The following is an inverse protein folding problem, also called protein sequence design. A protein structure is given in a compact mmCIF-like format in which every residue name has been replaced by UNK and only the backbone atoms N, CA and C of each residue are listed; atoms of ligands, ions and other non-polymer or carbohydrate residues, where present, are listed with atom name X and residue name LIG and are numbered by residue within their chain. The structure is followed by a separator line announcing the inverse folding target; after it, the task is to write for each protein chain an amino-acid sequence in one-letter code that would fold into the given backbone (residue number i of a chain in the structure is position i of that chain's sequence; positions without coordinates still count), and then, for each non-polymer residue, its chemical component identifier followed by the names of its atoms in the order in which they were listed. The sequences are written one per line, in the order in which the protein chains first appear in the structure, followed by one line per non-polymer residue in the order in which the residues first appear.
data_IF_681879613290
#
_entry.id   IF_681879613290
#
_cell.length_a   1.000
_cell.length_b   1.000
_cell.length_c   1.000
_cell.angle_alpha   90.00
_cell.angle_beta   90.00
_cell.angle_gamma   90.00
#
_symmetry.space_group_name_H-M   'P 1'
#
loop_
_entity.id
_entity.type
_entity.pdbx_description
1 polymer ?
#
# COMPACT_ATOMS: atom_id res chain seq x y z
N UNK A 1 18.93 -25.19 5.56
CA UNK A 1 19.54 -26.39 6.92
C UNK A 1 18.64 -27.81 6.30
N UNK A 2 20.13 -28.70 6.34
CA UNK A 2 19.57 -30.34 6.65
C UNK A 2 19.90 -30.94 8.01
N UNK A 3 19.11 -31.11 8.60
CA UNK A 3 19.39 -31.51 9.76
C UNK A 3 20.17 -33.20 9.94
N UNK A 4 19.05 -34.01 8.89
CA UNK A 4 19.56 -35.31 8.77
C UNK A 4 19.59 -35.63 7.19
N UNK A 5 20.64 -36.99 7.44
CA UNK A 5 20.91 -37.18 5.49
C UNK A 5 19.70 -37.57 5.34
N UNK A 6 18.68 -38.06 5.62
CA UNK A 6 17.30 -39.21 4.84
C UNK A 6 16.14 -37.25 4.74
N UNK A 7 16.34 -36.28 5.23
CA UNK A 7 15.64 -35.07 4.82
C UNK A 7 15.46 -34.65 3.37
N UNK A 8 14.42 -34.81 2.95
CA UNK A 8 14.38 -34.50 1.81
C UNK A 8 14.15 -33.20 1.02
N UNK A 9 13.31 -32.31 2.24
CA UNK A 9 13.02 -30.54 2.07
C UNK A 9 13.92 -29.87 2.85
N UNK A 10 14.48 -29.05 2.61
CA UNK A 10 15.57 -28.11 3.74
C UNK A 10 14.63 -27.04 4.42
N UNK A 11 15.32 -27.13 5.41
CA UNK A 11 14.35 -26.14 6.49
C UNK A 11 14.92 -24.63 6.12
N UNK A 12 14.03 -23.31 5.85
CA UNK A 12 14.98 -22.17 5.60
C UNK A 12 15.35 -21.46 6.90
N UNK A 13 16.56 -21.71 7.07
CA UNK A 13 17.02 -20.95 8.36
C UNK A 13 17.99 -19.43 8.24
N UNK A 14 17.70 -18.41 8.75
CA UNK A 14 17.90 -16.94 9.05
C UNK A 14 18.72 -16.80 10.25
N UNK A 15 19.63 -15.82 10.19
CA UNK A 15 20.51 -15.57 11.60
C UNK A 15 20.47 -13.68 10.97
N UNK A 16 20.20 -12.75 11.82
CA UNK A 16 20.81 -11.69 12.12
C UNK A 16 20.13 -11.31 10.88
N UNK A 17 19.58 -11.86 9.53
CA UNK A 17 18.96 -10.67 8.68
C UNK A 17 17.52 -10.49 8.49
N UNK A 18 17.28 -9.82 8.13
CA UNK A 18 15.57 -8.91 8.10
C UNK A 18 14.34 -9.76 7.94
N UNK A 19 14.86 -10.88 7.45
CA UNK A 19 13.25 -12.21 7.97
C UNK A 19 13.31 -12.41 9.11
N UNK A 20 14.26 -12.30 10.33
CA UNK A 20 14.17 -12.35 11.84
C UNK A 20 13.92 -11.37 12.45
N UNK A 21 14.33 -9.81 12.04
CA UNK A 21 14.05 -8.59 12.45
C UNK A 21 12.78 -8.23 12.32
N UNK A 22 12.26 -7.70 13.50
CA UNK A 22 10.59 -7.06 14.30
C UNK A 22 11.05 -5.86 14.09
N UNK A 23 11.93 -4.88 13.28
CA UNK A 23 11.93 -3.92 13.77
C UNK A 23 11.76 -3.08 12.27
N UNK A 24 11.57 -3.97 11.13
CA UNK A 24 11.32 -3.94 9.70
C UNK A 24 10.15 -4.17 9.56
N UNK A 25 9.40 -3.31 8.39
CA UNK A 25 7.94 -3.68 8.06
C UNK A 25 7.64 -5.35 7.43
N UNK A 26 6.76 -6.03 7.58
CA UNK A 26 6.20 -7.41 6.86
C UNK A 26 6.57 -7.85 5.62
N UNK A 27 6.42 -6.72 4.76
CA UNK A 27 6.75 -6.55 3.30
C UNK A 27 8.46 -6.77 3.14
N UNK A 28 9.00 -6.66 4.06
CA UNK A 28 10.68 -6.68 3.82
C UNK A 28 11.00 -8.43 4.14
N UNK A 29 10.50 -9.04 5.02
CA UNK A 29 10.74 -9.96 5.32
C UNK A 29 10.35 -11.62 4.77
N UNK A 30 9.29 -10.92 3.86
CA UNK A 30 8.23 -12.08 3.07
C UNK A 30 9.00 -12.00 1.60
N UNK A 31 9.66 -10.63 1.19
CA UNK A 31 9.92 -10.33 0.10
C UNK A 31 10.99 -11.18 0.03
N UNK A 32 11.86 -10.77 0.71
CA UNK A 32 13.29 -11.16 1.32
C UNK A 32 13.16 -12.96 1.06
N UNK A 33 12.42 -13.36 2.24
CA UNK A 33 12.55 -14.93 2.03
C UNK A 33 12.02 -15.38 0.98
N UNK A 34 11.08 -15.20 0.15
CA UNK A 34 10.66 -15.59 -0.93
C UNK A 34 11.55 -15.41 -2.02
N UNK A 35 12.72 -14.38 -2.37
CA UNK A 35 13.40 -14.04 -2.80
C UNK A 35 14.72 -15.36 -2.70
N UNK A 36 15.03 -15.72 -1.47
CA UNK A 36 16.20 -16.53 -1.11
C UNK A 36 14.88 -18.10 -1.29
N UNK A 37 14.09 -18.59 -1.41
CA UNK A 37 13.13 -19.77 -1.19
C UNK A 37 13.80 -19.84 -2.99
N UNK A 38 13.26 -19.06 -3.61
CA UNK A 38 13.00 -18.74 -5.00
C UNK A 38 14.12 -19.04 -5.83
N UNK A 39 14.81 -18.36 -5.17
CA UNK A 39 16.75 -18.09 -5.69
C UNK A 39 17.18 -19.95 -5.29
N UNK A 40 17.39 -20.52 -3.91
CA UNK A 40 17.80 -21.57 -3.52
C UNK A 40 17.13 -22.92 -4.70
N UNK A 41 15.62 -22.56 -4.58
CA UNK A 41 15.23 -23.74 -5.25
C UNK A 41 15.43 -23.97 -6.94
N UNK A 42 15.24 -22.48 -8.05
CA UNK A 42 15.52 -22.77 -9.02
C UNK A 42 16.76 -22.65 -9.44
N UNK A 43 17.54 -21.89 -8.82
CA UNK A 43 19.06 -20.70 -8.95
C UNK A 43 18.73 -20.40 -10.02
N UNK A 44 18.11 -19.68 -10.41
CA UNK A 44 17.43 -18.69 -12.00
C UNK A 44 17.16 -17.80 -11.14
N UNK A 45 18.43 -16.00 -11.39
CA UNK A 45 18.66 -14.90 -11.16
C UNK A 45 16.96 -14.11 -11.57
N UNK A 46 17.03 -14.67 -13.18
CA UNK A 46 15.92 -14.37 -14.12
C UNK A 46 14.57 -14.04 -13.18
N UNK A 47 14.36 -15.18 -12.91
CA UNK A 47 12.84 -15.23 -12.19
C UNK A 47 12.78 -14.64 -10.77
N UNK A 48 13.78 -14.77 -10.19
CA UNK A 48 14.12 -13.78 -8.85
C UNK A 48 13.83 -12.05 -9.41
N UNK A 49 14.33 -11.82 -10.32
CA UNK A 49 14.57 -10.42 -10.92
C UNK A 49 12.65 -10.16 -11.09
N UNK A 50 12.12 -11.10 -11.85
CA UNK A 50 10.99 -10.86 -12.12
C UNK A 50 10.20 -10.89 -10.87
N UNK A 51 10.29 -11.69 -9.87
CA UNK A 51 9.80 -11.48 -8.44
C UNK A 51 9.67 -10.37 -7.75
N UNK A 52 10.99 -9.61 -7.92
CA UNK A 52 11.10 -8.85 -7.21
C UNK A 52 10.95 -7.37 -7.85
N UNK A 53 11.05 -7.20 -9.06
CA UNK A 53 10.49 -6.17 -10.32
C UNK A 53 8.69 -6.27 -10.20
N UNK A 54 8.21 -7.94 -10.17
CA UNK A 54 6.53 -7.38 -9.82
C UNK A 54 6.05 -7.10 -7.81
N UNK A 55 6.88 -7.12 -7.35
CA UNK A 55 6.50 -6.61 -5.86
C UNK A 55 7.31 -5.63 -6.15
N UNK A 56 8.06 -4.80 -6.35
CA UNK A 56 8.12 -3.23 -6.52
C UNK A 56 7.16 -2.47 -7.04
N UNK A 57 6.73 -2.98 -8.34
CA UNK A 57 5.36 -2.43 -9.55
C UNK A 57 4.26 -2.48 -8.20
N UNK A 58 3.67 -3.57 -7.64
CA UNK A 58 2.74 -3.99 -6.65
C UNK A 58 2.87 -2.78 -5.61
N UNK A 59 3.61 -2.78 -5.44
CA UNK A 59 4.04 -1.52 -3.94
C UNK A 59 3.84 0.04 -4.79
N UNK A 60 4.27 0.26 -6.09
CA UNK A 60 4.32 1.51 -6.49
C UNK A 60 2.51 1.95 -6.89
N UNK A 61 1.78 0.52 -7.23
CA UNK A 61 0.70 0.58 -7.96
C UNK A 61 -0.35 1.34 -6.92
N UNK A 62 0.24 0.87 -5.89
CA UNK A 62 -0.97 0.81 -4.54
C UNK A 62 -1.70 -0.19 -4.45
N UNK A 63 -0.97 -1.29 -5.18
CA UNK A 63 -2.62 -2.75 -4.60
C UNK A 63 -1.80 -3.64 -3.41
N UNK A 64 -0.35 -3.14 -3.05
CA UNK A 64 -0.13 -4.06 -1.84
C UNK A 64 -0.44 -3.95 -0.33
N UNK A 65 -0.76 -5.13 0.01
CA UNK A 65 -1.64 -5.05 1.75
C UNK A 65 -1.24 -4.12 2.38
N UNK A 66 -1.66 -3.03 2.83
CA UNK A 66 -0.96 -1.98 3.83
C UNK A 66 -0.87 -2.15 5.25
N UNK A 67 -1.45 -3.15 5.96
CA UNK A 67 -0.83 -4.11 6.84
C UNK A 67 0.78 -4.69 6.36
N UNK A 68 1.30 -4.74 5.65
CA UNK A 68 2.48 -5.38 5.08
C UNK A 68 3.58 -3.97 4.95
N UNK A 69 3.28 -3.07 5.53
CA UNK A 69 3.79 -1.77 5.25
C UNK A 69 4.12 -1.15 6.80
N UNK A 70 3.12 -1.64 7.68
CA UNK A 70 3.65 -0.93 9.19
C UNK A 70 4.59 -1.07 9.58
N UNK A 71 5.28 -0.47 10.44
CA UNK A 71 6.27 -0.18 11.41
C UNK A 71 5.70 -0.43 12.92
N UNK A 72 6.60 -1.46 13.35
CA UNK A 72 6.49 -1.51 14.43
C UNK A 72 7.45 -1.38 14.98
N UNK A 73 7.53 -0.59 16.01
CA UNK A 73 8.84 -0.10 17.42
C UNK A 73 8.61 0.02 18.40
N UNK A 74 9.29 -0.52 19.44
CA UNK A 74 9.24 -0.06 21.46
C UNK A 74 9.34 1.16 21.35
N UNK A 75 8.76 1.34 22.58
CA UNK A 75 8.49 2.94 23.11
C UNK A 75 9.49 2.77 23.99
N UNK A 76 9.99 3.66 24.47
CA UNK A 76 11.16 3.43 25.86
C UNK A 76 10.68 4.39 27.28
N UNK A 77 9.19 4.97 27.12
CA UNK A 77 9.26 6.20 27.48
C UNK A 77 9.50 7.40 27.80
N UNK A 78 8.66 8.72 27.85
CA UNK A 78 9.17 9.80 27.39
C UNK A 78 10.93 10.43 28.15
N UNK A 79 11.19 9.63 29.52
CA UNK A 79 12.06 9.59 29.84
C UNK A 79 13.37 9.04 28.99
N UNK A 80 13.13 8.11 28.96
CA UNK A 80 14.06 7.09 27.88
C UNK A 80 14.93 7.91 26.54
N UNK A 81 13.98 8.83 26.06
CA UNK A 81 14.76 9.80 25.18
C UNK A 81 15.29 11.22 25.13
N UNK A 82 15.80 11.79 24.55
CA UNK A 82 16.81 12.83 24.56
C UNK A 82 15.46 13.63 24.32
N UNK A 83 15.27 15.20 25.06
CA UNK A 83 14.19 15.98 24.85
C UNK A 83 14.23 16.34 23.46
N UNK A 84 14.99 16.77 22.41
CA UNK A 84 14.98 17.02 20.63
C UNK A 84 15.13 15.78 20.11
N UNK A 85 14.84 14.26 20.90
CA UNK A 85 14.95 13.10 20.10
C UNK A 85 13.24 13.78 18.96
N UNK A 86 13.79 13.07 17.30
CA UNK A 86 12.62 12.72 16.85
C UNK A 86 12.35 11.64 15.95
N UNK A 87 11.84 10.65 17.21
CA UNK A 87 11.84 9.01 16.78
C UNK A 87 10.38 8.96 16.56
N UNK A 88 10.00 8.00 15.53
CA UNK A 88 8.28 7.76 15.43
C UNK A 88 7.76 7.47 16.56
N UNK A 89 8.31 6.57 17.31
CA UNK A 89 6.74 5.89 17.88
C UNK A 89 6.69 7.33 19.66
N UNK A 90 7.84 8.12 19.57
CA UNK A 90 7.39 9.33 20.99
C UNK A 90 7.41 10.12 20.06
N UNK A 91 7.05 10.15 19.03
CA UNK A 91 6.15 11.59 18.20
C UNK A 91 4.43 10.74 18.21
N UNK A 92 4.59 9.19 17.74
CA UNK A 92 2.87 8.93 18.01
C UNK A 92 2.73 9.21 19.63
N UNK A 93 3.51 8.91 20.47
CA UNK A 93 2.95 8.78 22.10
C UNK A 93 3.13 10.00 22.44
N UNK A 94 3.04 11.54 21.84
CA UNK A 94 3.02 12.68 22.38
C UNK A 94 1.83 13.16 21.67
N UNK A 95 1.47 12.54 20.14
CA UNK A 95 0.45 13.07 20.15
C UNK A 95 -0.66 12.57 20.24
N UNK A 96 -0.81 10.79 21.22
CA UNK A 96 -1.82 10.42 21.71
C UNK A 96 -1.98 11.15 23.17
N UNK A 97 -0.95 11.36 23.90
CA UNK A 97 -1.45 11.94 24.46
C UNK A 97 -1.63 13.61 24.82
N UNK A 98 -1.22 14.36 23.83
CA UNK A 98 -1.76 15.33 23.52
C UNK A 98 -3.78 15.18 23.32
N UNK A 99 -3.96 14.14 22.82
CA UNK A 99 -5.12 13.88 22.41
C UNK A 99 -6.31 13.43 23.68
N UNK A 100 -5.43 12.54 24.32
CA UNK A 100 -6.29 11.97 25.69
C UNK A 100 -4.76 11.63 26.87
N UNK A 101 -4.87 12.38 27.97
CA UNK A 101 -3.73 12.38 28.93
C UNK A 101 -3.68 10.72 29.10
N UNK A 102 -4.38 9.93 28.83
CA UNK A 102 -4.35 8.36 29.49
C UNK A 102 -4.17 7.65 28.75
N UNK A 103 -3.56 7.83 27.11
CA UNK A 103 -3.33 7.22 26.13
C UNK A 103 -1.80 7.17 25.66
N UNK A 104 -1.02 7.56 26.48
CA UNK A 104 0.27 7.05 26.59
C UNK A 104 0.82 5.49 26.43
N UNK A 105 1.45 4.63 25.45
CA UNK A 105 2.07 3.62 25.30
C UNK A 105 3.02 3.52 26.37
N UNK A 106 2.55 2.26 26.83
CA UNK A 106 3.75 1.53 27.96
C UNK A 106 5.14 1.70 27.37
N UNK A 107 6.24 1.81 28.34
CA UNK A 107 7.24 1.37 28.37
C UNK A 107 7.79 -0.24 27.78
N UNK A 108 8.20 -0.38 26.60
CA UNK A 108 8.57 -1.76 25.96
C UNK A 108 7.27 -1.67 24.95
N UNK A 109 6.06 -0.76 25.19
CA UNK A 109 5.17 -1.64 24.01
C UNK A 109 5.61 -1.30 22.56
N UNK A 110 5.22 -1.52 21.48
CA UNK A 110 5.36 -1.35 20.39
C UNK A 110 4.53 -0.98 19.56
N UNK A 111 4.77 0.58 19.20
CA UNK A 111 3.78 1.61 18.85
C UNK A 111 3.76 1.25 16.69
N UNK A 112 2.73 1.02 16.45
CA UNK A 112 2.34 0.92 15.20
C UNK A 112 2.79 2.48 14.56
N UNK A 113 3.10 2.25 13.74
CA UNK A 113 3.06 4.02 12.74
C UNK A 113 3.57 3.22 11.25
N UNK A 114 3.37 4.16 10.16
CA UNK A 114 3.44 4.79 9.08
C UNK A 114 3.99 5.99 8.10
N UNK A 115 4.53 5.83 6.75
CA UNK A 115 4.71 6.90 6.29
C UNK A 115 4.00 7.50 5.21
N UNK A 116 4.02 8.87 5.18
CA UNK A 116 2.69 8.90 4.68
C UNK A 116 3.78 9.78 3.28
N UNK A 117 3.06 10.47 2.15
CA UNK A 117 3.52 11.40 0.96
C UNK A 117 3.37 12.69 2.04
N UNK A 118 4.73 13.95 1.62
CA UNK A 118 4.65 14.86 2.69
C UNK A 118 5.30 15.48 0.96
N UNK A 119 5.20 17.43 1.07
CA UNK A 119 5.82 18.15 0.17
C UNK A 119 7.43 17.35 0.14
N UNK A 120 8.03 17.85 -1.04
CA UNK A 120 9.58 17.72 -1.55
C UNK A 120 9.87 18.36 -0.35
N UNK A 121 11.15 17.86 0.45
CA UNK A 121 12.09 18.35 1.19
C UNK A 121 11.23 18.28 3.05
N UNK A 122 9.93 17.73 3.11
CA UNK A 122 9.64 17.79 4.37
C UNK A 122 10.34 16.60 5.09
N UNK A 123 10.82 16.83 6.60
CA UNK A 123 11.63 15.79 7.31
C UNK A 123 10.75 14.51 7.51
N UNK A 124 11.37 13.42 7.35
CA UNK A 124 10.74 12.54 7.50
C UNK A 124 10.05 11.97 8.69
N UNK A 125 10.29 12.61 10.13
CA UNK A 125 9.60 12.68 11.60
C UNK A 125 7.95 13.34 11.25
N UNK A 126 7.97 14.43 10.21
CA UNK A 126 6.96 15.68 10.17
C UNK A 126 5.84 14.36 10.08
N UNK A 127 6.16 13.10 8.93
CA UNK A 127 5.21 12.05 7.82
C UNK A 127 5.22 11.16 8.32
N UNK A 128 5.50 10.73 9.49
CA UNK A 128 5.06 10.09 10.69
C UNK A 128 3.42 10.03 11.01
N UNK A 129 2.68 8.49 10.57
CA UNK A 129 1.04 8.80 11.03
C UNK A 129 0.78 7.92 11.39
N UNK A 130 -0.21 7.52 12.71
CA UNK A 130 -1.10 6.63 12.79
C UNK A 130 -1.48 5.35 11.37
N UNK A 131 -1.86 4.25 11.80
CA UNK A 131 -2.36 3.45 10.64
C UNK A 131 -3.91 3.43 10.35
N UNK A 132 -4.75 3.73 11.96
CA UNK A 132 -5.78 4.34 11.79
C UNK A 132 -6.27 5.88 11.03
N UNK A 133 -5.59 6.78 11.30
CA UNK A 133 -5.55 8.15 10.43
C UNK A 133 -5.10 7.61 9.33
N UNK A 134 -4.54 6.99 8.76
CA UNK A 134 -4.10 6.35 7.06
C UNK A 134 -5.74 6.31 6.67
N UNK A 135 -6.38 5.04 7.63
CA UNK A 135 -7.47 4.39 7.28
C UNK A 135 -8.57 5.81 6.95
N UNK A 136 -8.54 5.96 8.09
CA UNK A 136 -9.64 7.35 8.35
C UNK A 136 -9.47 8.37 7.16
N UNK A 137 -8.53 8.88 6.70
CA UNK A 137 -8.38 10.20 6.15
C UNK A 137 -7.63 9.25 4.49
N UNK A 138 -8.77 9.14 3.47
CA UNK A 138 -8.96 9.54 1.58
C UNK A 138 -7.33 9.81 1.01
N UNK A 139 -6.61 11.12 1.35
CA UNK A 139 -5.99 12.20 1.06
C UNK A 139 -4.63 11.77 1.56
N UNK A 140 -4.52 10.81 2.37
CA UNK A 140 -3.44 10.35 2.82
C UNK A 140 -2.89 8.84 2.08
N UNK A 141 -1.67 9.15 1.42
CA UNK A 141 -1.11 7.67 0.55
C UNK A 141 -0.09 7.34 1.45
N UNK A 142 0.43 6.05 1.65
CA UNK A 142 1.85 5.77 2.13
C UNK A 142 2.80 6.33 0.92
N UNK A 143 3.90 6.78 1.06
CA UNK A 143 5.23 7.25 0.75
C UNK A 143 5.73 5.81 0.00
N UNK A 144 5.72 5.18 -1.23
CA UNK A 144 5.70 3.99 -1.89
C UNK A 144 7.05 4.38 -2.13
N UNK A 145 7.85 5.22 -2.78
CA UNK A 145 8.92 6.04 -2.73
C UNK A 145 10.18 5.86 -1.90
N UNK A 146 9.87 6.10 -0.54
CA UNK A 146 10.49 5.91 0.65
C UNK A 146 10.71 4.67 1.08
N UNK A 147 9.40 3.62 1.35
CA UNK A 147 9.11 2.53 1.23
C UNK A 147 10.44 1.50 0.66
N UNK A 148 9.89 1.69 -0.71
CA UNK A 148 10.97 1.06 -2.17
C UNK A 148 12.81 1.55 -1.78
N UNK A 149 12.96 2.91 -1.80
CA UNK A 149 14.21 3.22 -1.83
C UNK A 149 14.85 3.03 -0.32
N UNK A 150 14.34 2.77 0.68
CA UNK A 150 14.90 3.22 1.86
C UNK A 150 14.39 2.02 3.02
N UNK A 151 13.65 0.92 2.22
CA UNK A 151 13.46 -0.53 3.53
C UNK A 151 13.49 -1.30 2.57
N UNK A 152 12.94 -1.44 1.42
CA UNK A 152 12.98 -3.08 0.90
C UNK A 152 14.15 -3.25 0.11
N UNK A 153 14.59 -2.12 -0.97
CA UNK A 153 16.48 -1.93 -2.02
C UNK A 153 17.14 -2.57 -0.68
N UNK A 154 17.61 -2.28 0.29
CA UNK A 154 18.81 -1.77 1.08
C UNK A 154 18.81 -3.51 1.53
N UNK A 155 18.16 -4.31 1.59
CA UNK A 155 18.14 -5.56 2.36
C UNK A 155 18.53 -6.09 1.10
N UNK A 156 17.85 -5.92 -0.20
CA UNK A 156 17.76 -6.86 -1.12
C UNK A 156 18.88 -6.84 -1.99
N UNK A 157 19.48 -5.86 -2.06
CA UNK A 157 21.04 -4.99 -2.40
C UNK A 157 21.88 -5.84 -1.18
N UNK A 158 21.58 -5.70 -0.32
CA UNK A 158 22.58 -6.77 0.83
C UNK A 158 23.21 -8.28 0.28
N UNK A 159 21.54 -8.67 0.36
CA UNK A 159 21.84 -10.05 0.22
C UNK A 159 22.34 -10.67 -1.68
N UNK A 160 21.87 -9.92 -2.38
CA UNK A 160 22.32 -10.12 -3.91
C UNK A 160 23.71 -9.52 -4.18
N UNK A 161 24.21 -8.31 -3.87
CA UNK A 161 25.39 -7.97 -3.97
C UNK A 161 26.25 -9.27 -4.03
N UNK A 162 25.98 -10.00 -3.22
CA UNK A 162 26.96 -11.31 -2.92
C UNK A 162 26.97 -11.87 -4.65
N UNK A 163 26.42 -12.00 -5.27
CA UNK A 163 25.84 -12.53 -6.46
C UNK A 163 26.16 -11.95 -7.76
N UNK A 164 26.78 -10.61 -7.79
CA UNK A 164 27.07 -9.45 -8.49
C UNK A 164 26.30 -8.67 -9.02
N UNK A 165 24.90 -9.19 -8.29
CA UNK A 165 23.77 -8.67 -8.92
C UNK A 165 23.08 -6.70 -8.51
N UNK A 166 23.30 -5.61 -9.19
CA UNK A 166 22.53 -4.27 -8.92
C UNK A 166 21.24 -4.12 -8.85
N UNK A 167 20.57 -4.70 -7.39
CA UNK A 167 19.30 -4.56 -7.73
C UNK A 167 18.61 -2.89 -7.81
N UNK A 168 19.36 -1.86 -7.72
CA UNK A 168 18.59 -0.48 -7.93
C UNK A 168 18.64 -0.42 -9.32
N UNK A 169 19.60 -0.99 -10.38
CA UNK A 169 19.02 -1.10 -11.61
C UNK A 169 17.53 -2.12 -12.22
N UNK A 170 17.54 -2.82 -11.46
CA UNK A 170 15.88 -3.70 -11.45
C UNK A 170 14.90 -2.94 -10.99
N UNK A 171 15.11 -1.68 -10.10
CA UNK A 171 13.96 -0.72 -10.26
C UNK A 171 14.12 0.13 -11.22
N UNK A 172 15.24 0.49 -11.55
CA UNK A 172 15.03 2.13 -12.61
C UNK A 172 14.43 1.50 -14.14
N UNK A 173 14.95 -0.04 -13.97
CA UNK A 173 14.28 -0.42 -15.33
C UNK A 173 13.11 -0.75 -15.52
N UNK A 174 12.18 -0.16 -14.24
CA UNK A 174 10.58 -0.46 -14.20
C UNK A 174 10.47 0.54 -14.81
N UNK A 175 9.10 0.71 -15.86
CA UNK A 175 8.59 1.88 -16.04
C UNK A 175 7.97 2.82 -14.97
N UNK A 176 8.37 3.97 -14.87
CA UNK A 176 8.23 4.80 -14.30
C UNK A 176 6.21 5.21 -14.63
N UNK A 177 5.50 4.42 -14.04
CA UNK A 177 4.40 5.04 -14.20
C UNK A 177 4.13 5.85 -12.85
N UNK A 178 4.02 6.91 -13.58
CA UNK A 178 3.65 8.36 -13.19
C UNK A 178 2.23 8.15 -12.78
N UNK A 179 1.17 7.81 -11.57
CA UNK A 179 0.03 7.77 -11.57
C UNK A 179 0.08 9.22 -11.00
N UNK A 180 -0.69 10.04 -12.35
CA UNK A 180 -1.13 11.33 -12.15
C UNK A 180 -2.60 11.37 -11.44
N UNK A 181 -2.35 11.11 -10.24
CA UNK A 181 -3.90 10.84 -9.25
C UNK A 181 -4.78 12.20 -9.59
N UNK A 182 -5.65 12.04 -10.24
CA UNK A 182 -6.41 13.57 -10.23
C UNK A 182 -7.37 13.85 -9.25
N UNK A 183 -6.64 15.17 -8.88
CA UNK A 183 -7.17 16.40 -8.35
C UNK A 183 -8.50 16.92 -8.21
N UNK A 184 -9.31 16.81 -7.12
CA UNK A 184 -10.44 17.05 -7.81
C UNK A 184 -10.34 19.17 -8.03
N UNK A 185 -10.90 19.13 -9.43
CA UNK A 185 -11.25 20.71 -9.24
C UNK A 185 -11.58 21.61 -8.32
N UNK A 186 -12.11 21.23 -6.91
CA UNK A 186 -13.08 22.24 -6.03
C UNK A 186 -12.65 22.11 -5.09
N UNK A 187 -11.07 22.28 -4.51
CA UNK A 187 -10.52 22.68 -3.40
C UNK A 187 -9.02 23.49 -3.81
N UNK A 188 -9.52 24.98 -3.66
CA UNK A 188 -8.28 25.68 -3.56
C UNK A 188 -7.10 25.69 -3.34
N UNK A 189 -5.95 25.13 -3.22
CA UNK A 189 -4.90 24.94 -2.08
C UNK A 189 -3.99 24.76 -3.50
N UNK A 190 -3.39 25.88 -4.09
CA UNK A 190 -2.14 25.97 -4.82
C UNK A 190 -1.31 25.11 -5.56
N UNK A 191 -1.46 24.83 -6.84
CA UNK A 191 -0.18 24.78 -7.77
C UNK A 191 0.86 23.30 -7.53
N UNK A 192 0.50 22.54 -8.34
CA UNK A 192 0.90 21.46 -8.94
C UNK A 192 0.84 21.27 -10.08
N UNK A 193 1.93 21.20 -10.86
CA UNK A 193 1.85 21.02 -12.52
C UNK A 193 1.33 19.81 -12.53
N UNK A 194 0.89 18.74 -12.40
CA UNK A 194 -0.11 17.59 -12.53
C UNK A 194 -1.58 17.65 -12.76
N UNK A 195 -2.04 19.21 -12.31
CA UNK A 195 -3.16 19.86 -12.82
C UNK A 195 -3.06 19.77 -14.17
N UNK A 196 -2.27 20.04 -14.81
CA UNK A 196 -2.43 20.27 -16.46
C UNK A 196 -1.62 19.35 -17.07
N UNK A 197 -1.21 18.20 -16.83
CA UNK A 197 -0.66 17.34 -17.56
C UNK A 197 -1.58 16.18 -16.95
N UNK A 198 -2.91 16.29 -17.28
CA UNK A 198 -3.87 14.61 -17.14
C UNK A 198 -3.27 14.10 -18.14
N UNK A 199 -2.89 12.75 -18.02
CA UNK A 199 -2.35 11.75 -19.08
C UNK A 199 -2.91 9.95 -18.71
N UNK A 200 -4.20 10.84 -19.05
CA UNK A 200 -5.36 9.95 -18.91
C UNK A 200 -5.58 8.84 -20.59
N UNK A 201 -5.40 7.53 -19.88
CA UNK A 201 -5.37 6.40 -21.36
C UNK A 201 -7.42 6.19 -21.44
N UNK A 202 -7.70 5.90 -22.34
CA UNK A 202 -9.08 5.20 -22.74
C UNK A 202 -8.89 3.79 -21.61
N UNK A 203 -10.11 4.19 -20.76
CA UNK A 203 -10.85 2.64 -19.95
C UNK A 203 -11.07 1.58 -21.20
N UNK A 204 -11.32 2.13 -22.56
CA UNK A 204 -11.51 0.74 -23.36
C UNK A 204 -10.28 0.42 -24.40
N UNK A 205 -9.57 1.19 -25.10
CA UNK A 205 -8.20 1.33 -26.13
C UNK A 205 -7.00 1.45 -25.61
N UNK A 206 -7.17 2.06 -24.02
CA UNK A 206 -5.51 2.45 -23.78
C UNK A 206 -5.11 3.32 -24.60
N UNK A 207 -5.53 3.91 -25.70
CA UNK A 207 -4.97 5.21 -25.80
C UNK A 207 -4.82 6.48 -25.13
N UNK A 208 -3.66 7.47 -25.35
CA UNK A 208 -3.57 8.64 -24.65
C UNK A 208 -4.99 9.47 -24.91
N UNK A 209 -5.59 10.21 -24.00
CA UNK A 209 -6.70 11.02 -23.93
C UNK A 209 -7.13 12.00 -23.21
N UNK A 210 -7.57 12.65 -23.29
CA UNK A 210 -7.91 13.92 -21.73
C UNK A 210 -8.96 13.52 -21.19
N UNK A 211 -9.58 12.49 -21.39
CA UNK A 211 -10.90 12.12 -20.80
C UNK A 211 -10.52 10.52 -20.42
N UNK A 212 -11.54 9.84 -19.31
CA UNK A 212 -11.32 8.33 -19.05
C UNK A 212 -11.52 7.44 -20.78
N UNK A 213 -12.29 8.09 -21.09
CA UNK A 213 -12.86 7.38 -22.64
C UNK A 213 -12.76 8.23 -23.45
N UNK A 214 -11.73 7.91 -24.59
CA UNK A 214 -11.55 8.55 -26.04
C UNK A 214 -13.12 8.92 -26.98
N UNK A 215 -12.69 9.66 -27.32
CA UNK A 215 -14.39 10.21 -28.47
C UNK A 215 -14.50 8.73 -29.38
N UNK A 216 -13.96 8.28 -30.06
CA UNK A 216 -13.98 7.06 -30.85
C UNK A 216 -14.69 6.18 -29.98
N UNK A 217 -14.20 5.65 -28.82
CA UNK A 217 -15.08 4.47 -28.05
C UNK A 217 -16.42 4.95 -26.99
N UNK A 218 -16.41 6.61 -26.85
CA UNK A 218 -18.16 6.62 -26.81
C UNK A 218 -18.53 6.77 -27.89
N UNK A 219 -18.16 6.74 -28.98
CA UNK A 219 -19.56 6.85 -30.01
C UNK A 219 -19.37 5.39 -30.68
N UNK A 220 -18.83 4.82 -30.42
CA UNK A 220 -18.88 3.28 -31.25
C UNK A 220 -18.90 2.10 -29.98
N UNK A 221 -18.90 2.35 -28.74
CA UNK A 221 -19.04 1.40 -27.92
C UNK A 221 -19.73 2.01 -26.64
N UNK A 222 -20.79 2.96 -26.71
CA UNK A 222 -21.56 3.32 -25.02
C UNK A 222 -21.83 2.41 -24.32
N UNK A 223 -22.95 1.09 -25.29
CA UNK A 223 -23.29 -0.24 -24.60
C UNK A 223 -21.89 -1.40 -23.95
N UNK A 224 -20.84 -1.53 -24.68
CA UNK A 224 -19.53 -2.23 -24.28
C UNK A 224 -18.89 -1.50 -22.87
N UNK A 225 -19.10 0.22 -23.24
CA UNK A 225 -18.86 0.75 -21.69
C UNK A 225 -19.38 0.76 -20.72
N UNK A 226 -20.70 0.79 -20.65
CA UNK A 226 -21.27 0.49 -19.96
C UNK A 226 -21.78 -0.64 -19.15
N UNK A 227 -21.23 -2.13 -19.86
CA UNK A 227 -21.11 -2.96 -19.67
C UNK A 227 -20.06 -3.73 -18.59
N UNK A 228 -19.21 -2.79 -19.25
CA UNK A 228 -17.47 -2.96 -18.65
C UNK A 228 -17.69 -2.21 -17.69
N UNK A 229 -18.20 -1.19 -17.64
CA UNK A 229 -18.48 -0.52 -16.13
C UNK A 229 -19.26 -1.51 -15.09
N UNK A 230 -20.68 -2.13 -15.64
CA UNK A 230 -21.43 -2.58 -14.67
C UNK A 230 -20.33 -3.62 -13.74
N UNK A 231 -19.91 -4.74 -14.98
CA UNK A 231 -19.46 -5.55 -14.41
C UNK A 231 -18.39 -5.38 -13.26
N UNK A 232 -17.29 -4.35 -13.51
CA UNK A 232 -16.62 -3.90 -12.58
C UNK A 232 -17.18 -3.58 -11.47
N UNK A 233 -18.06 -3.00 -11.14
CA UNK A 233 -19.04 -2.31 -10.15
C UNK A 233 -19.62 -3.70 -9.50
N UNK A 234 -20.52 -4.29 -10.40
CA UNK A 234 -20.65 -5.52 -9.60
C UNK A 234 -19.71 -6.22 -8.63
N UNK A 235 -19.06 -6.70 -9.55
CA UNK A 235 -17.75 -7.45 -9.06
C UNK A 235 -16.97 -6.56 -7.61
N UNK A 236 -16.85 -5.54 -7.95
CA UNK A 236 -16.70 -4.65 -6.20
C UNK A 236 -17.83 -4.99 -5.53
N UNK A 237 -18.85 -4.93 -5.39
CA UNK A 237 -19.93 -4.94 -4.79
C UNK A 237 -20.13 -6.00 -4.40
N UNK A 238 -19.72 -7.15 -4.90
CA UNK A 238 -19.87 -8.85 -4.73
C UNK A 238 -18.56 -9.09 -3.60
N UNK A 239 -17.55 -8.51 -3.51
CA UNK A 239 -16.12 -8.38 -3.02
C UNK A 239 -16.41 -7.66 -1.59
N UNK A 240 -16.96 -6.23 -1.63
CA UNK A 240 -17.07 -5.92 -0.05
C UNK A 240 -18.44 -6.30 0.69
N UNK A 241 -18.96 -7.15 -0.21
CA UNK A 241 -20.85 -8.11 0.62
C UNK A 241 -19.80 -9.37 1.43
N UNK A 242 -18.71 -10.32 0.54
CA UNK A 242 -18.06 -11.08 0.91
C UNK A 242 -17.55 -10.58 1.92
N UNK A 243 -16.97 -9.52 2.16
CA UNK A 243 -15.90 -8.59 2.94
C UNK A 243 -16.99 -8.46 4.43
N UNK A 244 -18.08 -8.01 3.96
CA UNK A 244 -18.82 -7.74 5.08
C UNK A 244 -19.63 -8.93 5.29
N UNK A 245 -19.70 -10.38 5.71
CA UNK A 245 -20.19 -11.21 5.61
C UNK A 245 -19.26 -11.96 6.21
N UNK A 246 -18.23 -12.19 5.89
CA UNK A 246 -16.88 -12.73 7.17
C UNK A 246 -17.14 -11.36 8.19
N UNK A 247 -17.21 -10.28 8.22
CA UNK A 247 -16.84 -9.58 9.61
C UNK A 247 -18.30 -9.86 10.07
N UNK A 248 -19.15 -9.94 9.59
CA UNK A 248 -20.49 -10.13 10.45
C UNK A 248 -20.83 -11.65 11.09
N UNK A 249 -20.04 -12.46 10.67
CA UNK A 249 -19.98 -14.02 11.38
C UNK A 249 -18.71 -14.04 12.53
N UNK A 250 -17.58 -13.66 11.97
CA UNK A 250 -17.05 -12.59 13.12
C UNK A 250 -17.46 -12.25 14.63
N UNK A 251 -17.83 -10.62 14.06
CA UNK A 251 -18.57 -10.36 15.24
C UNK A 251 -19.60 -11.27 15.65
N UNK A 252 -20.55 -12.04 14.68
CA UNK A 252 -21.15 -13.04 15.78
C UNK A 252 -22.80 -11.80 15.32
N UNK A 253 -22.52 -10.34 14.72
CA UNK A 253 -23.58 -9.43 14.53
C UNK A 253 -24.39 -10.30 13.51
N UNK A 254 -26.32 -9.80 13.38
CA UNK A 254 -27.24 -10.02 12.89
C UNK A 254 -27.48 -9.60 11.55
N UNK A 255 -27.83 -9.41 10.90
CA UNK A 255 -28.05 -9.15 9.56
C UNK A 255 -28.60 -8.03 9.64
N UNK A 256 -28.98 -7.36 10.80
CA UNK A 256 -29.32 -5.80 10.61
C UNK A 256 -28.21 -5.14 11.10
N UNK A 257 -27.43 -4.48 10.85
CA UNK A 257 -26.37 -3.35 11.81
C UNK A 257 -25.20 -3.02 11.02
N UNK A 258 -24.41 -2.24 11.38
CA UNK A 258 -23.19 -2.12 10.92
C UNK A 258 -21.96 -2.95 11.86
N UNK A 259 -21.14 -3.34 11.46
CA UNK A 259 -20.25 -4.04 12.42
C UNK A 259 -18.93 -2.59 13.10
N UNK A 260 -18.79 -2.40 13.83
CA UNK A 260 -17.90 -1.13 14.15
C UNK A 260 -16.30 -1.73 14.44
N UNK A 261 -15.81 -2.58 14.14
CA UNK A 261 -14.74 -3.45 13.92
C UNK A 261 -13.47 -1.78 13.85
N UNK A 262 -12.77 -2.01 14.45
CA UNK A 262 -11.63 -1.45 14.35
C UNK A 262 -10.03 -2.25 14.48
N UNK A 263 -10.04 -3.22 14.54
CA UNK A 263 -9.06 -4.27 14.42
C UNK A 263 -7.90 -3.97 13.82
N UNK A 264 -7.02 -3.23 13.88
CA UNK A 264 -5.33 -3.31 12.86
C UNK A 264 -4.94 -4.52 12.90
N UNK A 265 -5.11 -5.74 13.41
CA UNK A 265 -4.54 -6.84 13.09
C UNK A 265 -5.46 -7.68 12.32
N UNK A 266 -6.59 -7.58 11.84
CA UNK A 266 -7.38 -8.04 11.21
C UNK A 266 -6.75 -7.72 9.38
N UNK A 267 -6.62 -8.34 9.17
CA UNK A 267 -6.08 -8.70 6.86
C UNK A 267 -7.40 -7.94 6.76
N UNK A 268 -8.83 -8.14 7.13
CA UNK A 268 -10.34 -7.83 6.21
C UNK A 268 -10.39 -6.04 6.18
N UNK A 269 -9.95 -5.45 7.76
CA UNK A 269 -10.16 -4.61 7.96
C UNK A 269 -9.62 -3.58 7.05
N UNK A 270 -8.40 -3.79 6.40
CA UNK A 270 -7.57 -3.08 5.09
C UNK A 270 -8.16 -3.39 4.12
N UNK A 271 -8.46 -4.42 3.95
CA UNK A 271 -9.17 -4.67 2.48
C UNK A 271 -10.40 -4.19 2.43
N UNK A 272 -11.58 -4.33 3.24
CA UNK A 272 -12.87 -3.18 3.39
C UNK A 272 -12.35 -2.08 3.07
N UNK A 273 -11.66 -0.98 4.02
CA UNK A 273 -11.67 0.14 3.48
C UNK A 273 -10.57 0.25 2.44
N UNK A 274 -9.90 -0.51 1.11
CA UNK A 274 -9.54 -0.33 -0.11
C UNK A 274 -10.80 -0.69 -0.69
N UNK A 275 -11.53 -1.46 -0.66
CA UNK A 275 -12.54 -1.54 -0.95
C UNK A 275 -13.74 -0.46 -1.43
N UNK A 276 -14.20 0.11 -0.13
CA UNK A 276 -14.45 1.21 -0.34
C UNK A 276 -14.12 2.50 -1.02
N UNK A 277 -12.90 2.65 -0.95
CA UNK A 277 -12.10 4.18 -1.50
C UNK A 277 -12.25 3.56 -3.00
N UNK A 278 -11.86 2.46 -3.38
CA UNK A 278 -12.24 1.95 -5.06
C UNK A 278 -13.93 2.05 -5.81
N UNK A 279 -14.50 1.65 -4.81
CA UNK A 279 -15.86 1.82 -5.09
C UNK A 279 -16.18 3.61 -5.28
N UNK A 280 -15.56 4.12 -4.53
CA UNK A 280 -16.28 5.37 -4.51
C UNK A 280 -15.87 6.19 -5.48
N UNK A 281 -14.33 5.94 -5.83
CA UNK A 281 -13.78 6.33 -7.24
C UNK A 281 -14.21 6.00 -8.42
N UNK A 282 -14.70 4.82 -8.23
CA UNK A 282 -15.43 4.01 -9.32
C UNK A 282 -16.85 4.45 -9.73
N UNK A 283 -18.08 4.91 -8.74
CA UNK A 283 -18.86 5.26 -8.63
C UNK A 283 -18.83 6.53 -9.51
N UNK A 284 -17.75 7.54 -8.78
CA UNK A 284 -17.63 9.36 -9.36
C UNK A 284 -17.16 8.90 -10.64
N UNK A 285 -16.51 7.90 -11.11
CA UNK A 285 -16.32 7.88 -12.76
C UNK A 285 -17.70 7.33 -13.58
N UNK A 286 -18.60 6.84 -12.89
CA UNK A 286 -19.17 6.47 -13.94
C UNK A 286 -21.06 7.21 -13.94
N UNK A 287 -20.65 7.94 -13.13
CA UNK A 287 -21.70 9.13 -12.73
C UNK A 287 -21.35 10.12 -13.64
N UNK A 288 -19.51 10.76 -13.63
CA UNK A 288 -19.66 11.35 -14.95
C UNK A 288 -19.58 10.90 -16.42
N UNK A 289 -19.80 9.53 -16.47
CA UNK A 289 -19.66 9.01 -17.57
C UNK A 289 -21.27 9.24 -18.13
N UNK A 290 -21.97 8.91 -17.49
CA UNK A 290 -23.90 9.12 -17.34
C UNK A 290 -24.22 10.59 -17.71
N UNK A 291 -23.02 11.71 -16.62
CA UNK A 291 -23.87 12.66 -17.17
C UNK A 291 -23.22 13.25 -18.69
N UNK A 292 -22.23 12.83 -18.89
CA UNK A 292 -21.82 13.22 -20.62
C UNK A 292 -22.57 12.70 -21.60
N UNK A 293 -23.01 11.52 -21.32
CA UNK A 293 -24.14 10.29 -22.33
C UNK A 293 -25.30 11.37 -22.38
N UNK A 294 -26.00 11.95 -21.42
CA UNK A 294 -27.12 12.40 -20.87
C UNK A 294 -27.03 14.20 -21.48
N UNK A 295 -26.23 14.68 -21.81
CA UNK A 295 -25.66 15.92 -21.97
C UNK A 295 -25.82 15.97 -23.76
N UNK A 296 -25.59 14.68 -24.35
CA UNK A 296 -25.86 14.57 -25.90
C UNK A 296 -26.70 14.14 -26.61
#
# INVERSE_FOLDING_TARGET
MYESADQAEPVYDAKGIETVRRDSIPAVSKILEKCFVGLFTSRDLSQTKLYVQNQLKKTLEGSAKLQDFIFSKEYRGEKGYKPTAKVPALLIARKRLAKDPWNEPLSGERVPYVIVCGAPGDPLYSLVREPQELLANPQLKLNTHYYINRVILPPLHRALSVLGVNVQSWFEELPKVYKIDGDDPSKSTKSTLSQYFRSAKCLVCESGCQANVCRKCLTAGSQATVVIMNSIVGRQLHLEHSMEQMCRTCAKVSTSGCVPCTSLDCPVQYKRSQLQKQRTLSTALCDKYLSRINNY
#
